data_IF_685294556742
#
_entry.id   IF_685294556742
#
_cell.length_a   1.000
_cell.length_b   1.000
_cell.length_c   1.000
_cell.angle_alpha   90.00
_cell.angle_beta   90.00
_cell.angle_gamma   90.00
#
_symmetry.space_group_name_H-M   'P 1'
#
loop_
_entity.id
_entity.type
_entity.pdbx_description
1 polymer ?
#
# COMPACT_ATOMS: atom_id res chain seq x y z
N UNK A 1 -13.82 4.89 -1.53
CA UNK A 1 -14.08 3.50 -0.67
C UNK A 1 -12.70 3.14 -0.16
N UNK A 2 -13.68 1.87 1.11
CA UNK A 2 -12.29 1.10 1.85
C UNK A 2 -11.17 0.09 0.70
N UNK A 3 -10.05 0.21 1.11
CA UNK A 3 -9.42 -0.80 0.22
C UNK A 3 -8.92 0.32 -0.73
N UNK A 4 -9.11 1.63 -0.83
CA UNK A 4 -8.68 2.33 -2.27
C UNK A 4 -6.98 3.07 -1.88
N UNK A 5 -6.05 2.91 -3.01
CA UNK A 5 -4.93 2.88 -2.60
C UNK A 5 -5.31 4.75 -2.29
N UNK A 6 -4.90 5.87 -1.97
CA UNK A 6 -4.80 7.17 -1.77
C UNK A 6 -3.55 7.90 -2.50
N UNK A 7 -2.32 7.24 -1.81
CA UNK A 7 -0.83 7.53 -2.02
C UNK A 7 -0.05 6.70 -1.93
N UNK A 8 0.65 6.63 -2.75
CA UNK A 8 2.17 5.92 -2.56
C UNK A 8 3.77 6.99 -2.76
N UNK A 9 4.46 6.81 -2.05
CA UNK A 9 5.53 7.14 -1.20
C UNK A 9 6.53 6.48 -1.10
N UNK A 10 7.79 6.97 -0.85
CA UNK A 10 8.69 5.98 -0.69
C UNK A 10 8.90 5.35 0.71
N UNK A 11 8.25 6.23 1.57
CA UNK A 11 8.02 5.60 3.08
C UNK A 11 7.23 4.70 3.24
N UNK A 12 5.71 4.81 2.82
CA UNK A 12 4.84 3.51 2.32
C UNK A 12 3.76 4.10 1.46
N UNK A 13 2.30 3.90 1.61
CA UNK A 13 1.12 3.62 1.02
C UNK A 13 -0.07 3.75 2.11
N UNK A 14 -0.55 4.77 1.26
CA UNK A 14 -1.88 5.27 2.25
C UNK A 14 -3.68 4.06 1.61
N UNK A 15 -3.94 3.63 2.39
CA UNK A 15 -4.89 3.10 1.82
C UNK A 15 -6.27 3.80 2.65
N UNK A 16 -7.44 3.89 2.05
CA UNK A 16 -8.70 4.20 2.59
C UNK A 16 -9.67 3.30 3.17
N UNK A 17 -9.99 3.27 4.71
CA UNK A 17 -10.61 2.86 5.26
C UNK A 17 -12.14 3.29 5.48
N UNK A 18 -13.16 2.02 5.93
CA UNK A 18 -14.39 2.61 6.21
C UNK A 18 -14.48 4.06 7.31
N UNK A 19 -13.22 4.15 7.75
CA UNK A 19 -12.46 5.77 8.82
C UNK A 19 -11.42 5.85 9.23
N UNK A 20 -11.20 7.13 8.27
CA UNK A 20 -9.60 7.38 8.21
C UNK A 20 -8.60 6.57 6.94
N UNK A 21 -7.17 6.81 7.48
CA UNK A 21 -6.41 6.61 6.89
C UNK A 21 -5.51 5.39 7.12
N UNK A 22 -5.04 4.20 6.75
CA UNK A 22 -4.14 3.32 6.85
C UNK A 22 -2.94 3.96 6.48
N UNK A 23 -1.62 4.02 7.02
CA UNK A 23 -0.54 4.68 6.80
C UNK A 23 0.29 2.84 6.69
N UNK A 24 0.33 1.99 5.88
CA UNK A 24 1.04 1.16 5.50
C UNK A 24 2.48 1.30 5.36
N UNK A 25 3.81 1.17 6.21
CA UNK A 25 5.01 1.37 6.00
C UNK A 25 5.74 -0.02 5.77
N UNK A 26 5.21 -1.07 5.83
CA UNK A 26 6.13 -1.99 5.40
C UNK A 26 4.87 -3.73 5.36
N UNK A 27 5.01 -4.27 4.36
CA UNK A 27 4.33 -5.34 3.68
C UNK A 27 5.61 -6.56 3.65
N UNK A 28 4.70 -7.75 3.89
CA UNK A 28 5.43 -8.98 3.88
C UNK A 28 4.75 -9.87 2.60
N UNK A 29 5.05 -9.86 1.33
CA UNK A 29 4.77 -10.65 0.26
C UNK A 29 4.85 -12.28 0.11
N UNK A 30 4.63 -12.96 -0.06
CA UNK A 30 4.16 -14.22 -0.05
C UNK A 30 5.35 -14.91 -0.59
N UNK A 31 6.06 -15.32 0.77
CA UNK A 31 7.58 -16.63 -0.14
C UNK A 31 8.75 -15.42 0.47
N UNK A 32 8.75 -13.95 0.54
CA UNK A 32 9.44 -13.18 0.94
C UNK A 32 10.14 -12.03 2.32
N UNK A 33 11.14 -12.07 2.40
CA UNK A 33 11.18 -10.88 3.67
C UNK A 33 10.03 -9.75 4.02
N UNK A 34 10.32 -9.34 5.29
CA UNK A 34 9.28 -7.30 5.40
C UNK A 34 10.04 -6.95 4.60
N UNK A 35 9.33 -6.00 4.04
CA UNK A 35 10.02 -4.66 2.84
C UNK A 35 9.32 -3.45 3.46
N UNK A 36 9.75 -2.41 2.47
CA UNK A 36 9.17 -1.68 2.57
C UNK A 36 7.58 -0.97 1.29
N UNK A 37 6.80 -0.67 2.32
CA UNK A 37 5.60 -0.68 1.23
C UNK A 37 5.41 -0.03 0.13
N UNK A 38 6.40 1.22 0.39
CA UNK A 38 6.72 2.34 -1.03
C UNK A 38 7.26 1.72 -2.07
N UNK A 39 8.52 1.06 -1.99
CA UNK A 39 9.10 0.31 -2.99
C UNK A 39 8.86 -0.63 -3.24
N UNK A 40 7.77 -1.61 -2.15
CA UNK A 40 7.38 -2.79 -3.20
C UNK A 40 5.96 -2.57 -3.94
N UNK A 41 5.48 -1.08 -3.77
CA UNK A 41 4.45 -0.86 -4.60
C UNK A 41 4.83 -0.54 -5.40
N UNK A 42 6.35 0.64 -5.72
CA UNK A 42 6.74 0.61 -7.12
C UNK A 42 7.22 -0.48 -7.74
N UNK A 43 7.89 -1.63 -6.99
CA UNK A 43 8.05 -2.83 -7.80
C UNK A 43 6.78 -3.66 -8.93
N UNK A 44 6.38 -3.91 -7.73
CA UNK A 44 4.87 -4.45 -8.76
C UNK A 44 4.07 -3.44 -9.50
N UNK A 45 4.33 -1.82 -9.71
CA UNK A 45 3.36 -1.40 -10.23
C UNK A 45 2.19 -0.90 -9.99
N UNK A 46 1.99 -1.15 -8.96
CA UNK A 46 0.75 -0.49 -8.11
C UNK A 46 0.63 1.03 -7.96
N UNK A 47 -0.97 0.94 -8.55
CA UNK A 47 -1.19 2.19 -8.85
C UNK A 47 -2.03 2.88 -7.69
N UNK A 48 -2.69 4.63 -7.23
CA UNK A 48 -3.39 5.41 -7.09
C UNK A 48 -4.63 4.75 -7.22
N UNK A 49 -5.40 4.58 -6.89
CA UNK A 49 -6.83 4.06 -7.44
C UNK A 49 -7.30 3.05 -7.37
N UNK A 50 -5.86 2.16 -7.14
CA UNK A 50 -6.23 0.40 -7.39
C UNK A 50 -6.82 0.34 -5.93
N UNK A 51 -7.22 -0.87 -5.99
CA UNK A 51 -8.52 -1.17 -4.60
C UNK A 51 -7.66 -2.59 -4.58
N UNK A 52 -7.69 -2.89 -2.98
CA UNK A 52 -7.54 -4.39 -2.56
C UNK A 52 -9.13 -4.48 -1.98
N UNK A 53 -9.56 -5.91 -2.18
CA UNK A 53 -10.74 -6.15 -2.02
C UNK A 53 -10.52 -7.77 -1.02
#
# INVERSE_FOLDING_TARGET
MPGAVLRIEEDGIDLRLNGGVLHVKRVQPQGARKVNAGEWAAEIGLKVGARFR
#
